data_IF_792059058242
#
_entry.id   IF_792059058242
#
_cell.length_a   1.000
_cell.length_b   1.000
_cell.length_c   1.000
_cell.angle_alpha   90.00
_cell.angle_beta   90.00
_cell.angle_gamma   90.00
#
_symmetry.space_group_name_H-M   'P 1'
#
loop_
_entity.id
_entity.type
_entity.pdbx_description
1 polymer ?
#
# COMPACT_ATOMS: atom_id res chain seq x y z
N UNK A 1 11.32 -20.01 -0.90
CA UNK A 1 11.44 -19.47 0.65
C UNK A 1 12.52 -18.86 0.81
N UNK A 2 12.27 -17.61 1.93
CA UNK A 2 13.57 -17.34 1.78
C UNK A 2 14.49 -17.74 2.89
N UNK A 3 16.15 -17.66 2.85
CA UNK A 3 17.02 -18.21 3.82
C UNK A 3 16.29 -17.87 5.34
N UNK A 4 16.96 -18.71 5.97
CA UNK A 4 16.70 -18.74 7.77
C UNK A 4 17.47 -18.08 8.34
N UNK A 5 18.27 -17.77 7.34
CA UNK A 5 19.34 -16.18 8.43
C UNK A 5 18.50 -14.51 7.49
N UNK A 6 17.83 -15.03 6.54
CA UNK A 6 17.40 -13.77 6.11
C UNK A 6 16.61 -12.95 6.79
N UNK A 7 16.90 -11.99 7.57
CA UNK A 7 16.14 -11.04 8.05
C UNK A 7 14.66 -10.12 7.32
N UNK A 8 13.47 -9.98 7.81
CA UNK A 8 12.57 -9.67 7.27
C UNK A 8 12.58 -7.96 6.50
N UNK A 9 12.18 -8.09 5.03
CA UNK A 9 12.30 -6.84 4.89
C UNK A 9 11.66 -5.69 5.57
N UNK A 10 12.04 -3.94 5.18
CA UNK A 10 11.45 -3.77 5.86
C UNK A 10 10.83 -2.60 5.17
N UNK A 11 9.94 -1.55 5.38
CA UNK A 11 9.37 -0.41 4.53
C UNK A 11 10.20 -0.18 3.83
N UNK A 12 11.37 0.21 4.22
CA UNK A 12 12.26 1.05 3.25
C UNK A 12 12.37 0.64 2.39
N UNK A 13 13.12 -0.36 2.42
CA UNK A 13 14.04 -1.41 1.85
C UNK A 13 12.93 -1.56 0.32
N UNK A 14 11.20 -2.01 0.55
CA UNK A 14 10.23 -2.23 -0.28
C UNK A 14 10.07 -0.69 -0.94
N UNK A 15 10.10 0.27 -0.39
CA UNK A 15 10.16 1.73 -1.23
C UNK A 15 11.33 2.10 -1.68
N UNK A 16 12.11 1.87 -1.37
CA UNK A 16 13.71 2.22 -2.28
C UNK A 16 13.67 1.12 -3.73
N UNK A 17 12.78 0.11 -3.44
CA UNK A 17 13.06 -0.96 -4.59
C UNK A 17 11.82 -0.44 -5.39
N UNK A 18 10.57 -0.02 -5.41
CA UNK A 18 9.42 0.44 -5.89
C UNK A 18 9.86 1.80 -6.36
N UNK A 19 10.75 2.59 -5.92
CA UNK A 19 11.32 3.96 -6.88
C UNK A 19 12.54 3.58 -7.10
N UNK A 20 12.99 2.47 -7.56
CA UNK A 20 14.68 2.24 -8.48
C UNK A 20 14.27 1.05 -9.91
N UNK A 21 13.70 1.75 -10.34
CA UNK A 21 13.26 0.73 -11.27
C UNK A 21 14.78 0.06 -12.05
N UNK A 22 15.83 0.47 -12.33
CA UNK A 22 16.75 -0.10 -12.70
C UNK A 22 17.57 -1.19 -11.73
N UNK A 23 17.66 -0.94 -10.20
CA UNK A 23 17.63 -2.30 -9.64
C UNK A 23 16.58 -3.11 -9.39
N UNK A 24 15.53 -2.84 -9.65
CA UNK A 24 14.36 -3.78 -9.74
C UNK A 24 14.88 -4.89 -11.14
N UNK A 25 15.16 -4.27 -12.22
CA UNK A 25 15.96 -5.27 -13.51
C UNK A 25 17.34 -6.19 -12.95
N UNK A 26 18.16 -5.81 -12.49
CA UNK A 26 18.73 -6.75 -11.79
C UNK A 26 18.94 -7.56 -10.66
N UNK A 27 17.49 -7.57 -10.23
CA UNK A 27 16.70 -8.12 -9.16
C UNK A 27 15.63 -9.01 -9.23
N UNK A 28 15.40 -8.79 -10.92
CA UNK A 28 14.07 -9.96 -11.01
C UNK A 28 13.59 -10.90 -10.30
N UNK A 29 14.74 -11.66 -10.05
CA UNK A 29 14.19 -13.47 -9.14
C UNK A 29 14.28 -13.07 -7.82
N UNK A 30 14.57 -12.16 -7.12
CA UNK A 30 13.94 -11.06 -5.85
C UNK A 30 12.82 -10.57 -5.77
N UNK A 31 12.49 -9.86 -6.94
CA UNK A 31 10.35 -9.60 -6.57
C UNK A 31 9.63 -10.62 -7.31
N UNK A 32 10.11 -12.07 -7.49
CA UNK A 32 8.91 -12.79 -7.74
C UNK A 32 9.06 -13.51 -6.36
N UNK A 33 10.21 -13.69 -5.34
CA UNK A 33 10.15 -14.31 -4.15
C UNK A 33 9.48 -13.37 -3.09
N UNK A 34 9.43 -11.92 -3.45
CA UNK A 34 9.08 -11.37 -2.75
C UNK A 34 7.18 -10.59 -3.11
N UNK A 35 6.72 -11.09 -4.02
CA UNK A 35 5.68 -11.38 -4.76
C UNK A 35 5.00 -12.61 -3.74
N UNK A 36 5.86 -13.77 -3.39
CA UNK A 36 5.40 -15.05 -3.47
C UNK A 36 5.37 -14.30 -1.77
N UNK A 37 6.01 -13.75 -1.02
CA UNK A 37 6.04 -13.49 0.30
C UNK A 37 4.93 -12.43 0.99
N UNK A 38 4.78 -11.84 -0.43
CA UNK A 38 3.38 -10.99 -0.12
C UNK A 38 2.07 -11.56 -0.54
N UNK A 39 1.96 -12.77 -0.98
CA UNK A 39 0.96 -13.62 -1.21
C UNK A 39 0.35 -13.99 0.41
N UNK A 40 0.41 -13.91 1.18
CA UNK A 40 0.28 -14.18 2.55
C UNK A 40 0.48 -12.95 3.25
N UNK A 41 -0.93 -12.90 4.03
CA UNK A 41 -0.77 -11.72 4.99
C UNK A 41 -0.25 -12.18 6.60
N UNK A 42 0.10 -10.87 7.03
CA UNK A 42 0.86 -10.98 8.10
C UNK A 42 0.55 -11.64 9.55
N UNK A 43 1.27 -12.49 9.67
CA UNK A 43 1.15 -13.18 11.24
C UNK A 43 0.03 -12.58 12.21
N UNK A 44 -0.91 -12.88 12.90
CA UNK A 44 -1.97 -12.20 13.50
C UNK A 44 -0.49 -12.36 14.92
N UNK A 45 0.21 -12.92 15.08
CA UNK A 45 1.14 -13.50 16.34
C UNK A 45 1.66 -11.86 16.18
N UNK A 46 1.92 -11.10 17.64
CA UNK A 46 2.93 -10.38 17.69
C UNK A 46 4.87 -10.43 17.35
N UNK A 47 5.22 -10.24 16.21
CA UNK A 47 6.78 -10.64 16.18
C UNK A 47 7.01 -9.07 17.19
N UNK A 48 7.97 -9.48 18.02
CA UNK A 48 8.71 -9.09 18.67
C UNK A 48 10.04 -8.83 18.58
N UNK A 49 10.87 -7.70 18.54
CA UNK A 49 12.30 -7.84 18.54
C UNK A 49 12.87 -7.44 19.86
N UNK A 50 13.71 -8.50 20.25
CA UNK A 50 14.63 -8.23 21.14
C UNK A 50 15.63 -7.53 21.16
N UNK A 51 15.91 -6.58 21.81
CA UNK A 51 17.10 -5.86 21.86
C UNK A 51 17.95 -5.52 23.21
N UNK A 52 18.55 -6.63 23.83
CA UNK A 52 19.59 -6.30 24.82
C UNK A 52 18.32 -7.13 25.89
N UNK A 53 17.84 -6.62 27.09
CA UNK A 53 17.39 -7.11 27.91
C UNK A 53 15.62 -6.56 27.54
N UNK A 54 15.48 -5.45 26.45
CA UNK A 54 14.13 -4.89 26.13
C UNK A 54 13.45 -5.70 24.84
N UNK A 55 12.24 -5.80 24.73
CA UNK A 55 11.43 -6.65 23.72
C UNK A 55 10.68 -4.91 23.43
N UNK A 56 10.64 -4.83 21.71
CA UNK A 56 10.31 -3.75 20.82
C UNK A 56 9.50 -4.93 20.07
N UNK A 57 7.84 -3.54 19.78
CA UNK A 57 7.21 -3.75 18.71
C UNK A 57 8.08 -3.80 17.43
N UNK A 58 8.09 -4.23 16.00
CA UNK A 58 8.66 -4.07 15.25
C UNK A 58 7.41 -3.44 14.22
N UNK A 59 8.10 -2.13 14.24
CA UNK A 59 7.77 -0.48 13.29
C UNK A 59 7.73 -0.78 11.95
N UNK A 60 9.14 -1.57 11.20
CA UNK A 60 9.11 -1.09 9.76
C UNK A 60 9.32 -2.25 9.63
N UNK A 61 9.54 -3.64 9.86
CA UNK A 61 10.09 -5.00 9.28
C UNK A 61 8.27 -5.56 8.85
N UNK A 62 8.34 -5.84 7.32
CA UNK A 62 7.40 -6.57 7.01
C UNK A 62 7.05 -7.66 6.71
N UNK A 63 5.84 -8.67 7.68
CA UNK A 63 5.79 -9.97 7.92
C UNK A 63 5.15 -10.31 7.25
N UNK A 64 5.22 -10.50 5.57
CA UNK A 64 4.43 -10.94 4.23
C UNK A 64 2.85 -9.51 4.11
N UNK A 65 2.07 -9.33 3.65
CA UNK A 65 0.96 -8.55 3.47
C UNK A 65 0.94 -7.92 4.49
N UNK A 66 0.64 -6.11 5.28
CA UNK A 66 0.61 -5.31 5.83
C UNK A 66 -0.90 -5.33 5.77
N UNK A 67 -1.39 -5.19 4.44
CA UNK A 67 -2.85 -4.40 4.20
C UNK A 67 -3.96 -6.09 4.63
N UNK A 68 -5.21 -5.31 5.49
CA UNK A 68 -5.94 -6.10 6.13
C UNK A 68 -7.34 -5.69 5.43
N UNK A 69 -8.38 -5.89 5.18
CA UNK A 69 -9.73 -6.04 4.75
C UNK A 69 -10.47 -6.70 4.52
N UNK A 70 -11.68 -6.49 4.75
CA UNK A 70 -12.86 -7.30 4.97
C UNK A 70 -13.25 -8.34 3.72
N UNK A 71 -14.33 -9.04 3.92
CA UNK A 71 -14.97 -10.01 2.73
C UNK A 71 -15.11 -9.17 1.51
N UNK A 72 -15.79 -7.73 1.50
CA UNK A 72 -15.49 -6.61 0.59
C UNK A 72 -14.77 -6.09 0.14
N UNK A 73 -13.45 -6.14 0.45
CA UNK A 73 -12.15 -5.61 0.13
C UNK A 73 -12.04 -4.15 0.64
N UNK A 74 -12.97 -3.82 1.79
CA UNK A 74 -12.97 -2.59 2.43
C UNK A 74 -11.77 -2.64 3.37
N UNK A 75 -11.48 -1.74 3.56
CA UNK A 75 -9.47 -1.24 4.86
C UNK A 75 -10.35 0.04 5.42
N UNK A 76 -10.15 -0.51 6.74
CA UNK A 76 -10.21 0.87 8.25
C UNK A 76 -9.09 1.89 7.81
N UNK A 77 -8.34 2.12 7.00
CA UNK A 77 -7.45 2.59 6.80
C UNK A 77 -6.90 2.54 5.65
N UNK A 78 -7.98 3.40 4.86
CA UNK A 78 -7.51 3.99 2.79
C UNK A 78 -6.33 4.77 2.67
N UNK A 79 -5.43 5.46 3.68
CA UNK A 79 -4.35 6.03 3.60
C UNK A 79 -3.18 5.09 3.14
N UNK A 80 -2.98 4.58 4.46
CA UNK A 80 -2.33 2.99 4.07
C UNK A 80 -2.19 1.85 2.81
N UNK A 81 -3.57 1.90 2.48
CA UNK A 81 -4.00 1.12 1.48
C UNK A 81 -3.63 1.72 0.15
N UNK A 82 -3.79 2.97 0.15
CA UNK A 82 -3.26 3.29 -1.13
C UNK A 82 -1.45 3.69 -1.51
N UNK A 83 -1.05 3.99 -0.72
CA UNK A 83 0.36 3.60 0.03
C UNK A 83 0.98 2.51 -0.59
N UNK A 84 0.25 1.26 0.03
CA UNK A 84 0.98 0.27 -0.26
C UNK A 84 0.78 -0.33 -1.47
N UNK A 85 -0.92 0.15 -2.08
CA UNK A 85 -0.81 -0.78 -3.39
C UNK A 85 0.01 0.80 -4.57
N UNK A 86 0.33 1.87 -4.21
CA UNK A 86 1.13 2.41 -5.24
C UNK A 86 2.48 1.31 -5.40
N UNK A 87 3.22 1.15 -3.69
CA UNK A 87 4.35 0.26 -3.97
C UNK A 87 4.78 -0.91 -4.64
N UNK A 88 3.08 -1.79 -4.20
CA UNK A 88 3.14 -2.71 -5.42
C UNK A 88 3.11 -2.86 -6.65
N UNK A 89 2.23 -1.79 -7.03
CA UNK A 89 2.21 -1.58 -8.48
C UNK A 89 3.72 -0.85 -9.07
N UNK A 90 3.95 -0.52 -8.36
CA UNK A 90 5.48 0.13 -9.08
C UNK A 90 6.76 -1.01 -8.91
N UNK A 91 6.45 -2.14 -7.94
CA UNK A 91 7.09 -3.61 -7.77
C UNK A 91 6.75 -4.52 -9.35
N UNK A 92 5.55 -3.84 -9.96
CA UNK A 92 5.20 -4.83 -10.91
C UNK A 92 4.41 -6.15 -10.43
N UNK A 93 4.12 -5.92 -8.45
CA UNK A 93 3.66 -7.69 -8.12
C UNK A 93 2.14 -7.28 -7.74
N UNK A 94 1.28 -5.92 -7.50
CA UNK A 94 0.28 -5.66 -7.38
C UNK A 94 -1.08 -6.76 -7.78
N UNK A 95 -0.77 -7.35 -8.75
CA UNK A 95 -1.77 -8.58 -9.16
C UNK A 95 -1.37 -9.76 -9.10
N UNK A 96 -0.13 -10.27 -8.38
CA UNK A 96 -0.03 -11.52 -7.18
C UNK A 96 -0.42 -11.37 -6.09
N UNK A 97 -0.83 -10.03 -5.26
CA UNK A 97 -1.33 -10.06 -3.99
C UNK A 97 -2.29 -10.34 -3.66
N UNK A 98 -3.43 -11.10 -3.53
CA UNK A 98 -4.48 -11.65 -3.62
C UNK A 98 -5.48 -10.18 -2.82
N UNK A 99 -4.89 -9.87 -1.69
CA UNK A 99 -5.75 -8.93 -0.87
C UNK A 99 -5.67 -7.45 -1.56
N UNK A 100 -4.53 -7.14 -1.91
CA UNK A 100 -4.59 -5.94 -3.00
C UNK A 100 -4.98 -5.78 -4.16
N UNK A 101 -5.35 -6.95 -4.73
CA UNK A 101 -6.60 -7.01 -6.34
C UNK A 101 -7.57 -6.45 -6.01
N UNK A 102 -8.07 -7.20 -4.74
CA UNK A 102 -9.36 -7.30 -3.92
C UNK A 102 -9.56 -5.66 -3.26
N UNK A 103 -8.48 -4.61 -2.94
CA UNK A 103 -8.70 -3.89 -2.13
C UNK A 103 -8.73 -2.82 -3.27
N UNK A 104 -7.79 -3.09 -4.28
CA UNK A 104 -7.79 -2.23 -5.62
C UNK A 104 -9.36 -2.36 -6.03
N UNK A 105 -9.66 -3.47 -6.65
CA UNK A 105 -11.27 -3.22 -6.97
C UNK A 105 -11.83 -2.80 -6.60
N UNK A 106 -12.28 -2.49 -5.02
CA UNK A 106 -13.37 -1.87 -4.23
C UNK A 106 -12.91 -0.39 -4.72
N UNK A 107 -11.49 -0.09 -4.16
CA UNK A 107 -11.37 1.04 -4.27
C UNK A 107 -11.88 2.25 -5.91
N UNK A 108 -11.66 1.27 -7.06
CA UNK A 108 -11.78 1.79 -7.91
C UNK A 108 -13.54 1.19 -8.10
N UNK A 109 -14.34 0.78 -7.82
CA UNK A 109 -15.55 0.57 -8.04
C UNK A 109 -16.45 1.83 -6.62
N UNK A 110 -16.03 2.42 -6.42
CA UNK A 110 -16.28 3.74 -5.26
C UNK A 110 -15.71 5.19 -5.83
N UNK A 111 -14.95 4.80 -7.30
CA UNK A 111 -14.96 6.42 -7.91
C UNK A 111 -16.00 6.58 -9.04
N UNK A 112 -16.88 7.45 -9.13
CA UNK A 112 -17.27 7.90 -9.53
C UNK A 112 -17.39 7.69 -11.78
N UNK A 113 -18.36 8.82 -12.17
CA UNK A 113 -18.07 8.69 -13.92
C UNK A 113 -17.19 9.41 -14.54
N UNK A 114 -16.66 9.91 -13.45
CA UNK A 114 -15.44 10.55 -13.65
C UNK A 114 -13.33 10.57 -13.09
N UNK A 115 -13.94 9.44 -12.45
CA UNK A 115 -12.99 8.68 -11.75
C UNK A 115 -12.30 9.47 -10.51
N UNK A 116 -13.50 10.15 -9.93
CA UNK A 116 -12.74 10.68 -8.32
C UNK A 116 -13.35 9.79 -7.54
N UNK A 117 -12.61 9.16 -6.27
CA UNK A 117 -12.95 8.60 -5.50
C UNK A 117 -13.67 9.60 -4.16
N UNK A 118 -15.27 8.65 -4.23
CA UNK A 118 -16.81 9.29 -3.97
C UNK A 118 -16.96 8.13 -3.21
N UNK A 119 -16.82 7.53 -1.88
CA UNK A 119 -17.43 6.46 -1.01
C UNK A 119 -18.21 7.05 -0.45
N UNK A 120 -19.87 5.90 -0.49
CA UNK A 120 -20.60 6.00 0.17
C UNK A 120 -20.31 6.82 1.68
N UNK A 121 -20.50 7.82 2.02
CA UNK A 121 -20.80 8.15 3.61
C UNK A 121 -19.11 9.44 3.77
N UNK A 122 -18.66 9.44 2.93
CA UNK A 122 -17.57 10.21 3.20
C UNK A 122 -17.32 11.57 4.07
N UNK A 123 -16.91 11.52 5.50
CA UNK A 123 -17.80 12.78 6.27
C UNK A 123 -16.26 13.26 6.83
N UNK A 124 -14.91 12.55 6.60
CA UNK A 124 -14.06 12.98 7.01
C UNK A 124 -13.21 12.57 6.07
N UNK A 125 -11.87 13.08 5.96
CA UNK A 125 -10.47 12.74 5.27
C UNK A 125 -9.88 11.90 5.68
N UNK A 126 -9.66 11.12 4.89
CA UNK A 126 -8.26 9.66 5.39
C UNK A 126 -7.30 9.64 5.99
N UNK A 127 -7.50 9.28 7.14
CA UNK A 127 -6.12 9.72 7.94
C UNK A 127 -5.57 7.89 8.10
N UNK A 128 -4.24 7.28 8.63
CA UNK A 128 -3.52 6.59 9.50
C UNK A 128 -2.74 6.98 10.23
N UNK A 129 -2.84 6.00 10.92
CA UNK A 129 -1.97 6.20 12.79
C UNK A 129 -0.79 5.95 12.29
N UNK A 130 -0.52 5.01 11.05
CA UNK A 130 0.78 4.03 11.19
C UNK A 130 1.89 5.42 10.63
N UNK A 131 2.76 5.57 11.32
CA UNK A 131 3.90 6.90 10.82
C UNK A 131 4.50 6.63 9.80
N UNK A 132 4.67 4.96 9.35
CA UNK A 132 5.76 5.02 7.96
C UNK A 132 5.18 6.04 6.62
N UNK A 133 3.67 6.64 6.66
CA UNK A 133 3.10 7.13 5.83
C UNK A 133 3.01 8.57 5.45
N UNK A 134 4.07 8.93 6.51
CA UNK A 134 3.79 10.78 7.22
C UNK A 134 4.01 11.69 6.14
N UNK A 135 4.98 10.89 5.28
CA UNK A 135 5.70 11.68 4.23
C UNK A 135 5.06 11.79 3.09
N UNK A 136 3.75 10.46 3.10
CA UNK A 136 3.14 10.15 1.95
C UNK A 136 1.96 11.17 1.86
N UNK A 137 1.03 11.02 3.37
CA UNK A 137 -0.13 11.50 3.00
C UNK A 137 -0.73 12.04 4.07
N UNK A 138 -1.29 13.35 4.35
CA UNK A 138 -2.00 13.48 3.08
C UNK A 138 -1.16 15.03 2.69
N UNK A 139 -1.28 14.74 1.08
CA UNK A 139 -0.57 15.92 0.23
C UNK A 139 -0.83 17.65 0.23
N UNK A 140 -2.35 17.29 0.71
CA UNK A 140 -3.13 18.57 0.61
C UNK A 140 -2.94 19.04 2.36
N UNK A 141 -2.93 20.38 2.44
CA UNK A 141 -2.74 20.77 3.57
C UNK A 141 -4.09 20.81 4.39
N UNK A 142 -4.51 21.43 5.66
CA UNK A 142 -5.88 21.27 6.68
C UNK A 142 -6.91 21.56 5.64
N UNK A 143 -7.89 21.07 5.71
CA UNK A 143 -9.00 21.12 4.74
C UNK A 143 -10.56 21.09 5.41
N UNK A 144 -11.57 21.17 4.77
CA UNK A 144 -13.11 20.73 5.31
C UNK A 144 -13.73 20.51 4.07
N UNK A 145 -13.38 21.02 2.55
CA UNK A 145 -13.85 20.92 1.24
C UNK A 145 -14.15 18.98 1.17
N UNK A 146 -15.56 18.78 0.66
CA UNK A 146 -15.92 17.50 0.03
C UNK A 146 -14.39 17.31 -0.99
N UNK A 147 -14.12 17.94 -1.53
CA UNK A 147 -13.22 17.47 -2.63
C UNK A 147 -11.47 17.62 -1.93
N UNK A 148 -11.26 18.24 -1.33
CA UNK A 148 -10.34 18.01 0.31
C UNK A 148 -10.29 16.41 0.49
N UNK A 149 -11.22 16.01 0.47
CA UNK A 149 -11.33 14.44 1.77
C UNK A 149 -11.07 13.64 0.36
N UNK A 150 -11.53 14.02 -0.92
CA UNK A 150 -10.96 13.29 -1.96
C UNK A 150 -9.82 12.85 -2.91
N UNK A 151 -9.17 14.28 -3.07
CA UNK A 151 -7.88 15.10 -3.48
C UNK A 151 -6.48 13.59 -3.83
N UNK A 152 -6.59 13.70 -2.40
CA UNK A 152 -4.96 12.23 -2.51
C UNK A 152 -5.56 11.31 -2.64
N UNK A 153 -6.61 10.61 -2.55
CA UNK A 153 -7.03 9.37 -2.54
C UNK A 153 -7.29 8.61 -4.11
N UNK A 154 -7.99 10.29 -4.87
CA UNK A 154 -8.67 10.06 -6.01
C UNK A 154 -6.86 10.66 -6.77
N UNK A 155 -6.16 10.89 -6.63
CA UNK A 155 -4.61 11.41 -7.52
C UNK A 155 -3.84 10.10 -7.14
N UNK A 156 -3.74 9.26 -5.98
CA UNK A 156 -3.42 8.41 -5.62
C UNK A 156 -3.82 6.95 -6.52
N UNK A 157 -4.91 7.20 -6.82
CA UNK A 157 -5.49 5.98 -8.05
C UNK A 157 -5.09 5.89 -9.12
N UNK A 158 -5.44 7.04 -9.65
CA UNK A 158 -5.13 7.90 -10.98
C UNK A 158 -3.65 8.06 -11.48
N UNK A 159 -2.69 7.65 -10.65
CA UNK A 159 -1.22 6.99 -10.23
C UNK A 159 -1.36 5.98 -10.43
N UNK A 160 -1.86 4.86 -9.87
CA UNK A 160 -1.79 3.50 -9.64
C UNK A 160 -2.45 3.40 -11.23
N UNK A 161 -3.55 3.67 -11.81
CA UNK A 161 -3.95 3.10 -13.35
C UNK A 161 -3.11 3.53 -13.88
N UNK A 162 -2.61 4.57 -13.71
CA UNK A 162 -1.34 4.90 -14.88
C UNK A 162 -0.53 3.94 -14.57
N UNK A 163 0.38 3.71 -13.90
CA UNK A 163 1.43 2.52 -13.82
C UNK A 163 0.96 1.35 -14.04
N UNK A 164 -0.28 0.90 -14.03
CA UNK A 164 -0.62 -0.10 -14.32
C UNK A 164 -0.65 0.06 -16.28
N UNK A 165 -1.27 0.83 -16.76
CA UNK A 165 -0.85 1.25 -18.27
C UNK A 165 -2.82 1.36 -18.22
N UNK A 166 -3.42 1.90 -17.75
CA UNK A 166 -4.97 2.22 -17.71
C UNK A 166 -4.76 3.95 -18.36
N UNK A 167 -5.49 3.95 -19.26
CA UNK A 167 -5.64 4.85 -19.90
C UNK A 167 -6.58 6.19 -18.90
N UNK A 168 -6.01 7.35 -18.67
CA UNK A 168 -6.48 8.05 -17.65
C UNK A 168 -6.85 9.14 -18.39
N UNK A 169 -8.38 9.53 -18.87
CA UNK A 169 -8.97 11.20 -19.35
C UNK A 169 -9.00 12.20 -18.39
N UNK A 170 -8.27 13.00 -18.69
CA UNK A 170 -7.89 14.01 -18.20
C UNK A 170 -7.89 15.22 -19.01
N UNK A 171 -9.38 15.53 -18.28
CA UNK A 171 -10.20 16.31 -19.43
C UNK A 171 -9.60 18.18 -18.03
#
# INVERSE_FOLDING_TARGET
MLDPLTYPPTVFSIEMLAFMPAVQRERAGFLERLAAYFSVPTPRRSFFIQAGKKVFRPMFEVLGDPMHADAQGRVSDVAFAVYWLELLTRLGIVRQVPIAVKVLARLYSECDDQGIWSPAGLRVMPKSTNPVISHYFPLEGPGKSPAQRQTDVTFRLALIARLLGVSLNVV
#
